data_IF_088520223348
#
_entry.id   IF_088520223348
#
_cell.length_a   1.000
_cell.length_b   1.000
_cell.length_c   1.000
_cell.angle_alpha   90.00
_cell.angle_beta   90.00
_cell.angle_gamma   90.00
#
_symmetry.space_group_name_H-M   'P 1'
#
loop_
_entity.id
_entity.type
_entity.pdbx_description
1 polymer ?
#
# COMPACT_ATOMS: atom_id res chain seq x y z
N UNK A 1 -47.34 -56.91 -33.83
CA UNK A 1 -46.41 -57.22 -32.88
C UNK A 1 -45.13 -56.67 -33.12
N UNK A 2 -45.40 -55.15 -33.95
CA UNK A 2 -44.17 -54.05 -33.57
C UNK A 2 -43.83 -53.09 -32.53
N UNK A 3 -45.19 -53.03 -31.90
CA UNK A 3 -45.36 -51.94 -30.75
C UNK A 3 -44.74 -52.14 -29.53
N UNK A 4 -44.59 -53.60 -29.21
CA UNK A 4 -44.67 -53.98 -27.87
C UNK A 4 -42.58 -53.67 -27.24
N UNK A 5 -42.03 -54.45 -28.53
CA UNK A 5 -40.98 -53.45 -28.30
C UNK A 5 -40.08 -52.67 -28.00
N UNK A 6 -41.09 -51.44 -28.57
CA UNK A 6 -40.63 -50.30 -28.92
C UNK A 6 -40.85 -49.33 -26.95
N UNK A 7 -41.88 -49.97 -26.73
CA UNK A 7 -42.49 -49.48 -25.36
C UNK A 7 -41.34 -49.38 -24.00
N UNK A 8 -40.89 -50.86 -24.44
CA UNK A 8 -39.40 -50.92 -23.91
C UNK A 8 -38.33 -50.60 -23.94
N UNK A 9 -37.75 -50.29 -25.01
CA UNK A 9 -37.09 -49.30 -25.32
C UNK A 9 -36.55 -47.98 -25.17
N UNK A 10 -37.37 -47.41 -25.19
CA UNK A 10 -37.56 -45.80 -24.75
C UNK A 10 -36.95 -46.01 -23.02
N UNK A 11 -37.69 -46.92 -21.94
CA UNK A 11 -37.00 -46.59 -20.49
C UNK A 11 -36.08 -47.45 -20.38
N UNK A 12 -35.10 -48.40 -21.01
CA UNK A 12 -33.97 -48.97 -21.03
C UNK A 12 -32.82 -47.93 -21.73
N UNK A 13 -33.18 -46.67 -22.56
CA UNK A 13 -31.88 -45.80 -23.21
C UNK A 13 -32.20 -44.82 -22.30
N UNK A 14 -33.38 -44.09 -21.02
CA UNK A 14 -33.32 -43.42 -20.21
C UNK A 14 -32.95 -43.76 -18.98
N UNK A 15 -32.95 -45.28 -18.47
CA UNK A 15 -31.61 -45.76 -17.93
C UNK A 15 -29.93 -45.32 -17.73
N UNK A 16 -29.81 -45.60 -19.19
CA UNK A 16 -28.18 -45.50 -19.37
C UNK A 16 -27.91 -44.25 -19.35
N UNK A 17 -29.01 -43.40 -19.95
CA UNK A 17 -28.68 -41.80 -19.70
C UNK A 17 -28.28 -41.19 -18.63
N UNK A 18 -28.98 -42.11 -17.78
CA UNK A 18 -29.21 -41.66 -16.03
C UNK A 18 -28.13 -42.31 -15.19
N UNK A 19 -26.72 -43.26 -15.52
CA UNK A 19 -25.95 -43.59 -15.48
C UNK A 19 -24.90 -42.21 -14.80
N UNK A 20 -25.00 -41.86 -14.13
CA UNK A 20 -24.15 -40.82 -13.36
C UNK A 20 -22.32 -41.06 -14.23
N UNK A 21 -21.93 -40.58 -15.92
CA UNK A 21 -20.62 -40.57 -15.81
C UNK A 21 -19.50 -39.47 -14.76
N UNK A 22 -20.21 -39.36 -13.61
CA UNK A 22 -18.77 -38.85 -12.69
C UNK A 22 -18.09 -40.01 -12.43
N UNK A 23 -17.78 -40.86 -12.52
CA UNK A 23 -17.21 -42.14 -12.28
C UNK A 23 -15.74 -42.13 -12.83
N UNK A 24 -15.91 -41.10 -13.81
CA UNK A 24 -13.98 -40.86 -14.63
C UNK A 24 -13.84 -39.29 -14.11
N UNK A 25 -12.41 -39.68 -13.44
CA UNK A 25 -12.16 -38.11 -13.11
C UNK A 25 -12.43 -37.48 -11.40
N UNK A 26 -12.41 -38.67 -10.28
CA UNK A 26 -11.98 -38.57 -9.07
C UNK A 26 -10.84 -39.55 -8.54
N UNK A 27 -9.87 -39.28 -9.29
CA UNK A 27 -8.32 -39.25 -8.74
C UNK A 27 -8.40 -38.75 -7.75
N UNK A 28 -7.47 -38.59 -6.48
CA UNK A 28 -7.04 -38.07 -5.51
C UNK A 28 -6.33 -37.41 -6.26
N UNK A 29 -7.23 -35.32 -6.18
CA UNK A 29 -6.17 -34.43 -6.58
C UNK A 29 -5.28 -34.49 -5.59
N UNK A 30 -4.17 -35.04 -6.06
CA UNK A 30 -2.86 -34.30 -5.05
C UNK A 30 -2.31 -33.38 -5.75
N UNK A 31 -2.46 -32.15 -5.12
CA UNK A 31 -2.23 -30.77 -5.25
C UNK A 31 -0.83 -30.89 -4.61
N UNK A 32 0.26 -30.46 -5.10
CA UNK A 32 1.56 -30.33 -4.96
C UNK A 32 1.34 -28.66 -4.79
N UNK A 33 0.82 -28.39 -3.67
CA UNK A 33 0.14 -26.67 -2.87
C UNK A 33 2.01 -26.66 -2.28
N UNK A 34 2.47 -25.55 -3.27
CA UNK A 34 3.84 -24.81 -3.25
C UNK A 34 2.88 -23.68 -2.29
N UNK A 35 2.64 -23.65 -0.94
CA UNK A 35 2.44 -22.57 -0.69
C UNK A 35 3.77 -21.19 -0.70
N UNK A 36 3.95 -20.69 -1.28
CA UNK A 36 5.40 -19.98 -1.23
C UNK A 36 4.80 -18.98 -0.49
N UNK A 37 5.31 -18.78 0.81
CA UNK A 37 4.62 -17.65 1.52
C UNK A 37 5.91 -16.86 1.45
N UNK A 38 5.07 -15.40 0.13
CA UNK A 38 6.05 -14.17 0.27
C UNK A 38 6.34 -13.87 1.69
N UNK A 39 6.84 -13.02 1.95
CA UNK A 39 7.74 -12.35 3.23
C UNK A 39 6.43 -11.59 3.68
N UNK A 40 6.34 -10.78 4.74
CA UNK A 40 5.92 -9.48 5.39
C UNK A 40 6.38 -8.40 4.57
N UNK A 41 6.19 -7.77 3.20
CA UNK A 41 6.43 -6.43 2.63
C UNK A 41 5.44 -5.99 2.91
N UNK A 42 5.82 -4.16 3.01
CA UNK A 42 5.11 -3.60 2.98
C UNK A 42 5.62 -2.32 1.93
N UNK A 43 4.61 -1.84 1.13
CA UNK A 43 4.68 -1.42 -0.61
C UNK A 43 4.01 0.08 -0.15
N UNK A 44 4.65 0.90 -1.34
CA UNK A 44 3.89 2.41 -0.95
C UNK A 44 3.15 2.54 -2.54
N UNK A 45 2.23 2.39 -2.03
CA UNK A 45 0.84 2.04 -3.49
C UNK A 45 0.93 3.67 -4.05
N UNK A 46 0.45 4.49 -3.14
CA UNK A 46 0.61 5.97 -3.59
C UNK A 46 0.84 6.78 -2.79
N UNK A 47 1.13 7.91 -3.37
CA UNK A 47 1.84 9.34 -2.53
C UNK A 47 0.81 10.48 -2.92
N UNK A 48 1.51 11.73 -1.82
CA UNK A 48 0.76 12.87 -2.16
C UNK A 48 1.87 13.80 -1.70
N UNK A 49 2.55 15.01 -2.28
CA UNK A 49 3.83 15.99 -1.68
C UNK A 49 3.07 16.94 -2.14
N UNK A 50 2.93 18.18 -1.20
CA UNK A 50 2.94 19.29 -0.43
C UNK A 50 4.01 20.24 0.13
N UNK A 51 4.31 21.14 -0.78
CA UNK A 51 5.30 22.23 -0.18
C UNK A 51 4.46 23.42 0.63
N UNK A 52 5.11 23.67 1.92
CA UNK A 52 4.40 24.86 2.39
C UNK A 52 5.27 26.11 2.06
N UNK A 53 5.08 27.23 1.12
CA UNK A 53 6.12 28.16 0.68
C UNK A 53 6.15 29.39 1.82
N UNK A 54 6.94 30.13 2.25
CA UNK A 54 7.28 31.48 3.50
C UNK A 54 5.69 32.19 3.50
N UNK A 55 5.30 32.30 2.43
CA UNK A 55 4.47 33.19 2.05
C UNK A 55 2.73 32.54 1.86
N UNK A 56 2.43 31.90 2.53
CA UNK A 56 0.87 31.14 2.60
C UNK A 56 0.52 30.24 1.49
N UNK A 57 1.30 30.08 0.23
CA UNK A 57 0.78 29.03 -0.45
C UNK A 57 1.39 27.74 -0.15
N UNK A 58 0.53 26.94 -0.24
CA UNK A 58 0.61 25.27 -0.45
C UNK A 58 0.39 24.85 -1.62
N UNK A 59 1.23 24.09 -2.14
CA UNK A 59 1.54 23.66 -3.78
C UNK A 59 1.90 21.91 -3.42
N UNK A 60 0.97 21.55 -4.54
CA UNK A 60 1.70 20.27 -5.11
C UNK A 60 2.76 20.46 -5.75
N UNK A 61 3.46 19.69 -5.24
CA UNK A 61 4.48 18.92 -6.14
C UNK A 61 4.28 18.72 -7.89
N UNK A 62 5.01 18.59 -8.95
CA UNK A 62 5.05 17.84 -10.13
C UNK A 62 5.65 16.53 -9.91
N UNK A 63 4.68 15.46 -10.27
CA UNK A 63 5.08 13.86 -10.29
C UNK A 63 6.31 13.40 -10.97
N UNK A 64 7.04 14.16 -11.89
CA UNK A 64 8.50 14.27 -12.24
C UNK A 64 9.31 14.52 -10.75
N UNK A 65 8.84 14.87 -9.68
CA UNK A 65 10.03 14.98 -8.74
C UNK A 65 9.71 14.18 -7.75
N UNK A 66 8.95 13.06 -8.01
CA UNK A 66 9.03 11.76 -7.54
C UNK A 66 9.43 10.32 -7.78
N UNK A 67 9.76 9.55 -7.19
CA UNK A 67 10.18 8.34 -7.88
C UNK A 67 10.40 7.40 -6.58
N UNK A 68 10.39 6.10 -6.77
CA UNK A 68 9.85 5.04 -6.02
C UNK A 68 11.09 4.02 -6.20
N UNK A 69 11.45 3.66 -5.28
CA UNK A 69 12.38 2.40 -5.34
C UNK A 69 11.77 0.95 -6.16
N UNK A 70 12.64 0.59 -6.73
CA UNK A 70 12.51 -0.55 -7.31
C UNK A 70 11.56 -1.83 -6.54
N UNK A 71 11.98 -1.46 -5.12
CA UNK A 71 11.42 -2.45 -4.32
C UNK A 71 9.90 -1.60 -3.29
N UNK A 72 9.52 -0.74 -3.92
CA UNK A 72 8.55 -0.03 -3.36
C UNK A 72 8.84 0.85 -1.79
N UNK A 73 9.62 0.57 -1.20
CA UNK A 73 9.65 0.35 0.07
C UNK A 73 10.46 2.21 0.55
N UNK A 74 11.16 2.96 -0.85
CA UNK A 74 11.67 4.07 -0.13
C UNK A 74 11.27 4.94 -1.53
N UNK A 75 10.44 6.21 -0.71
CA UNK A 75 10.19 7.15 -1.71
C UNK A 75 11.19 8.11 -2.08
N UNK A 76 11.54 8.79 -3.30
CA UNK A 76 12.15 9.87 -2.98
C UNK A 76 11.70 11.42 -3.43
N UNK A 77 12.04 12.69 -2.91
CA UNK A 77 11.52 13.75 -3.51
C UNK A 77 12.16 14.58 -3.41
N UNK A 78 12.61 14.91 -5.04
CA UNK A 78 12.88 16.45 -5.16
C UNK A 78 12.30 17.54 -4.17
N UNK A 79 13.20 18.24 -4.02
CA UNK A 79 12.98 19.61 -3.35
C UNK A 79 14.08 20.48 -4.08
N UNK A 80 13.34 21.31 -5.19
CA UNK A 80 13.72 22.26 -5.55
C UNK A 80 14.51 23.33 -4.44
N UNK A 81 15.39 24.40 -5.01
CA UNK A 81 15.87 25.18 -4.07
C UNK A 81 14.88 26.36 -3.57
N UNK A 82 13.86 26.10 -3.69
CA UNK A 82 12.76 27.26 -3.39
C UNK A 82 12.38 27.53 -2.25
N UNK A 83 12.20 28.43 -1.79
CA UNK A 83 12.01 28.94 0.05
C UNK A 83 10.20 28.46 0.43
N UNK A 84 11.01 26.67 0.81
CA UNK A 84 9.99 26.51 1.26
C UNK A 84 10.29 25.93 2.95
N UNK A 85 9.43 26.00 3.52
CA UNK A 85 9.31 26.35 5.18
C UNK A 85 8.88 24.81 5.30
N UNK A 86 7.97 24.06 5.10
CA UNK A 86 7.83 22.48 5.00
C UNK A 86 7.33 21.73 4.03
N UNK A 87 7.64 20.22 3.59
CA UNK A 87 7.40 19.26 2.98
C UNK A 87 6.55 18.72 3.43
N UNK A 88 4.76 18.51 3.10
CA UNK A 88 4.35 17.25 3.24
C UNK A 88 4.01 16.29 2.52
N UNK A 89 4.76 14.69 3.48
CA UNK A 89 4.83 13.87 2.07
C UNK A 89 3.66 12.86 2.78
N UNK A 90 2.27 12.22 2.07
CA UNK A 90 1.63 11.63 2.11
C UNK A 90 1.93 10.51 1.77
N UNK A 91 1.63 9.21 2.49
CA UNK A 91 1.67 7.69 1.57
C UNK A 91 0.92 6.90 2.34
N UNK A 92 0.15 6.26 1.31
CA UNK A 92 -0.45 4.98 0.76
C UNK A 92 0.46 3.83 1.43
N UNK A 93 0.58 3.07 2.66
CA UNK A 93 1.32 1.85 2.76
C UNK A 93 0.09 0.77 2.81
N UNK A 94 0.75 -0.43 1.67
CA UNK A 94 0.03 -1.29 1.44
C UNK A 94 0.31 -2.33 1.80
N UNK A 95 -0.32 -3.47 2.50
CA UNK A 95 0.23 -5.04 2.61
C UNK A 95 -0.43 -5.99 1.76
N UNK A 96 0.01 -6.03 0.21
CA UNK A 96 -0.37 -6.70 -0.50
C UNK A 96 -0.07 -8.13 -0.42
N UNK A 97 0.59 -8.60 0.53
CA UNK A 97 1.49 -9.90 1.01
C UNK A 97 0.35 -10.76 1.55
N UNK A 98 1.06 -11.99 1.87
CA UNK A 98 -0.23 -13.31 2.60
C UNK A 98 -0.30 -13.04 4.31
N UNK A 99 0.70 -12.05 4.86
CA UNK A 99 0.92 -12.17 6.18
C UNK A 99 1.07 -10.73 6.64
N UNK A 100 0.67 -10.17 7.86
CA UNK A 100 0.43 -8.99 8.74
C UNK A 100 1.56 -8.15 8.62
N UNK A 101 2.24 -7.37 8.58
CA UNK A 101 3.32 -6.85 8.61
C UNK A 101 2.77 -5.16 9.91
N UNK A 102 3.82 -4.94 10.41
CA UNK A 102 3.83 -4.12 11.60
C UNK A 102 5.21 -2.71 11.28
N UNK A 103 4.40 -1.52 10.79
CA UNK A 103 5.03 -0.51 10.29
C UNK A 103 5.45 -0.01 11.58
N UNK A 104 6.71 0.14 11.67
CA UNK A 104 7.58 1.06 13.16
C UNK A 104 7.93 2.43 13.19
N UNK A 105 7.84 2.66 11.69
CA UNK A 105 8.64 3.57 11.50
C UNK A 105 9.06 4.48 10.20
N UNK A 106 9.72 4.94 9.98
CA UNK A 106 11.08 5.59 8.89
C UNK A 106 12.07 6.18 8.94
N UNK A 107 12.78 6.01 7.95
CA UNK A 107 14.48 6.12 8.20
C UNK A 107 14.36 7.73 7.16
N UNK A 108 14.14 8.65 7.30
CA UNK A 108 14.23 9.90 6.54
C UNK A 108 15.53 10.47 6.55
N UNK A 109 15.63 10.64 5.70
CA UNK A 109 17.47 11.66 5.41
C UNK A 109 17.38 12.45 4.04
N UNK A 110 18.02 13.00 3.46
CA UNK A 110 18.66 14.23 2.42
C UNK A 110 19.75 14.28 1.89
N UNK A 111 19.80 14.48 0.56
CA UNK A 111 20.58 14.06 0.30
C UNK A 111 21.25 15.33 -1.00
N UNK A 112 21.86 16.17 -1.22
CA UNK A 112 22.54 16.94 -1.51
C UNK A 112 23.72 17.22 -2.16
N UNK A 113 23.96 18.23 -3.34
CA UNK A 113 25.86 18.01 -3.65
C UNK A 113 26.52 18.03 -2.67
N UNK A 114 26.58 18.18 -1.37
CA UNK A 114 27.22 18.23 -0.34
C UNK A 114 27.36 16.51 0.27
N UNK A 115 26.06 15.41 -0.07
CA UNK A 115 26.26 14.47 0.38
C UNK A 115 25.04 14.23 1.02
N UNK A 116 25.11 12.58 1.63
CA UNK A 116 23.14 12.29 2.31
C UNK A 116 23.74 12.37 3.89
N UNK A 117 22.66 13.01 4.89
CA UNK A 117 22.59 12.79 5.76
C UNK A 117 21.35 12.57 6.07
N UNK A 118 21.37 11.58 7.63
CA UNK A 118 19.52 11.69 8.17
C UNK A 118 19.13 12.72 8.71
N UNK A 119 17.77 12.71 9.10
CA UNK A 119 17.45 14.17 9.23
C UNK A 119 16.71 13.82 11.08
N UNK A 120 17.14 14.65 11.99
CA UNK A 120 16.85 14.44 13.61
C UNK A 120 15.59 14.52 13.77
N UNK A 121 14.90 13.75 14.69
CA UNK A 121 13.55 13.53 15.43
C UNK A 121 13.21 15.16 15.01
N UNK A 122 13.66 15.95 15.40
CA UNK A 122 13.40 17.65 15.51
C UNK A 122 13.59 18.14 14.18
N UNK A 123 13.34 17.39 13.24
CA UNK A 123 13.66 18.19 11.55
C UNK A 123 11.96 17.75 11.04
N UNK A 124 11.37 16.71 11.73
CA UNK A 124 10.10 16.21 11.07
C UNK A 124 8.79 15.60 12.28
N UNK A 125 7.87 15.65 11.73
CA UNK A 125 7.02 14.32 12.59
C UNK A 125 5.77 13.78 11.41
N UNK A 126 6.05 13.18 12.34
CA UNK A 126 4.81 11.27 11.72
C UNK A 126 3.83 11.50 12.28
N UNK A 127 2.84 11.59 11.64
CA UNK A 127 0.81 11.46 11.84
C UNK A 127 0.62 10.64 10.97
N UNK A 128 0.69 9.27 11.72
CA UNK A 128 -0.46 7.87 11.21
C UNK A 128 -1.64 7.75 11.23
N UNK A 129 -2.28 7.68 10.70
CA UNK A 129 -4.27 7.08 10.56
C UNK A 129 -4.43 5.45 10.78
N UNK A 130 -4.85 5.11 11.16
CA UNK A 130 -5.95 4.00 11.54
C UNK A 130 -5.50 2.87 9.75
N UNK A 131 -5.01 2.13 9.71
CA UNK A 131 -5.21 1.15 8.73
C UNK A 131 -6.73 1.31 8.18
N UNK A 132 -7.08 0.45 7.06
CA UNK A 132 -8.83 0.06 6.33
C UNK A 132 -8.74 -0.76 5.72
N UNK A 133 -9.23 -1.36 5.60
CA UNK A 133 -9.16 -2.46 4.46
C UNK A 133 -10.18 -2.03 3.13
N UNK A 134 -10.84 -1.21 3.43
CA UNK A 134 -11.66 -0.20 2.07
C UNK A 134 -10.74 0.97 1.88
N UNK A 135 -11.20 1.35 0.20
CA UNK A 135 -9.96 2.15 -0.71
C UNK A 135 -10.17 3.57 0.13
N UNK A 136 -8.66 4.41 0.31
CA UNK A 136 -8.33 5.38 0.96
C UNK A 136 -9.02 6.60 0.69
N UNK A 137 -9.40 6.93 -0.87
CA UNK A 137 -9.95 7.59 -1.57
C UNK A 137 -10.90 9.06 -1.05
N UNK A 138 -12.00 8.02 -0.14
CA UNK A 138 -13.36 8.94 0.47
C UNK A 138 -12.69 9.05 1.86
N UNK A 139 -11.26 9.10 2.50
CA UNK A 139 -11.05 9.30 3.79
C UNK A 139 -10.82 10.98 4.17
N UNK A 140 -11.11 11.33 5.41
CA UNK A 140 -10.91 12.82 5.39
C UNK A 140 -9.17 13.44 5.06
N UNK A 141 -8.76 12.50 5.28
CA UNK A 141 -7.31 12.22 5.93
C UNK A 141 -6.19 12.01 4.48
N UNK A 142 -7.15 12.08 3.36
CA UNK A 142 -6.41 11.68 2.05
C UNK A 142 -7.18 12.11 0.55
N UNK A 143 -8.45 11.57 0.51
CA UNK A 143 -8.98 11.85 -0.70
C UNK A 143 -8.98 13.64 -1.10
N UNK A 144 -9.83 14.35 -0.63
CA UNK A 144 -10.29 15.09 -1.23
C UNK A 144 -9.50 16.55 0.24
N UNK A 145 -8.15 16.06 0.68
CA UNK A 145 -7.60 16.81 1.45
C UNK A 145 -6.66 17.87 0.85
N UNK A 146 -6.79 19.13 1.28
CA UNK A 146 -6.15 20.46 1.06
C UNK A 146 -4.93 20.61 2.26
N UNK A 147 -3.68 20.97 1.90
CA UNK A 147 -2.09 21.24 3.03
C UNK A 147 -2.75 21.57 3.98
N UNK A 148 -3.84 22.64 3.57
CA UNK A 148 -4.33 23.72 5.12
C UNK A 148 -4.75 22.93 6.13
N UNK A 149 -5.12 21.96 5.78
CA UNK A 149 -6.07 20.78 7.24
C UNK A 149 -4.82 19.79 7.39
N UNK A 150 -3.99 19.72 7.20
CA UNK A 150 -2.79 18.78 8.07
C UNK A 150 -2.30 19.08 8.86
N UNK A 151 -1.92 18.44 10.20
CA UNK A 151 -2.74 17.02 10.14
C UNK A 151 -3.77 17.00 10.65
N UNK A 152 -4.68 16.04 10.03
CA UNK A 152 -5.98 15.66 10.41
C UNK A 152 -6.59 15.16 11.71
N UNK A 153 -6.40 16.00 12.73
CA UNK A 153 -6.22 15.47 14.21
C UNK A 153 -6.82 13.98 14.83
N UNK A 154 -8.07 14.71 14.64
CA UNK A 154 -9.26 13.17 15.09
C UNK A 154 -9.46 12.04 14.74
N UNK A 155 -8.56 11.38 13.79
CA UNK A 155 -8.05 10.41 13.01
C UNK A 155 -6.86 9.62 13.29
N UNK A 156 -5.63 11.00 14.19
CA UNK A 156 -4.53 10.17 14.18
C UNK A 156 -4.65 8.94 15.16
N UNK A 157 -3.77 7.78 14.88
CA UNK A 157 -3.22 6.90 15.89
C UNK A 157 -1.54 7.10 16.14
N UNK A 158 -1.07 6.35 16.87
CA UNK A 158 0.25 5.98 16.93
C UNK A 158 1.27 5.15 16.05
N UNK A 159 2.16 5.28 16.09
CA UNK A 159 3.64 4.14 15.77
C UNK A 159 3.76 2.92 17.14
N UNK A 160 3.74 1.66 17.07
CA UNK A 160 3.73 0.83 15.65
C UNK A 160 2.40 0.06 15.33
N UNK A 161 2.08 0.22 13.91
CA UNK A 161 0.90 0.20 13.44
C UNK A 161 0.79 -0.90 12.63
N UNK A 162 -0.17 -1.76 13.05
CA UNK A 162 -0.02 -3.41 12.12
C UNK A 162 -0.77 -3.07 10.93
N UNK A 163 -0.28 -3.43 9.78
CA UNK A 163 -1.54 -3.48 8.45
C UNK A 163 -1.75 -5.07 7.98
N UNK A 164 -2.65 -5.67 8.39
CA UNK A 164 -3.39 -6.64 8.05
C UNK A 164 -3.20 -6.96 6.16
N UNK A 165 -2.80 -8.30 5.89
CA UNK A 165 -3.05 -8.69 4.60
C UNK A 165 -3.95 -7.81 4.39
N UNK A 166 -3.70 -7.40 2.37
CA UNK A 166 -5.10 -6.58 1.55
C UNK A 166 -5.62 -5.26 2.42
N UNK A 167 -4.66 -5.18 3.38
CA UNK A 167 -4.99 -3.39 4.23
C UNK A 167 -4.41 -2.36 3.72
N UNK A 168 -4.14 -1.17 4.02
CA UNK A 168 -4.04 0.06 3.90
C UNK A 168 -3.53 0.88 4.74
N UNK A 169 -1.97 1.36 4.81
CA UNK A 169 -2.72 2.62 6.20
C UNK A 169 -2.03 3.45 5.58
N UNK A 170 -2.53 4.97 5.97
CA UNK A 170 -1.93 5.87 5.24
C UNK A 170 -1.03 6.66 6.50
N UNK A 171 -0.15 7.67 6.47
CA UNK A 171 0.75 8.54 7.05
C UNK A 171 1.04 9.57 6.46
N UNK A 172 1.22 10.26 6.95
CA UNK A 172 1.47 11.86 6.95
C UNK A 172 3.01 11.86 7.43
N UNK A 173 4.01 12.75 6.63
CA UNK A 173 5.30 13.36 6.91
C UNK A 173 5.16 14.58 6.80
N UNK A 174 5.68 15.43 8.00
CA UNK A 174 5.94 16.58 7.77
C UNK A 174 7.32 17.17 8.31
N UNK A 175 8.11 17.64 7.47
CA UNK A 175 9.89 17.52 7.19
C UNK A 175 9.82 19.20 7.17
N UNK A 176 10.48 19.54 8.30
CA UNK A 176 10.76 21.32 7.93
C UNK A 176 12.27 21.52 6.83
N UNK A 177 12.03 22.15 5.99
CA UNK A 177 12.63 22.48 5.10
C UNK A 177 13.25 23.31 4.54
N UNK A 178 13.42 24.64 5.75
CA UNK A 178 13.79 26.05 6.20
C UNK A 178 14.96 25.72 5.95
N UNK A 179 15.89 26.92 5.03
CA UNK A 179 17.25 26.68 4.60
C UNK A 179 17.74 25.07 4.12
N UNK A 180 17.20 24.26 3.87
CA UNK A 180 17.71 22.89 2.93
C UNK A 180 18.08 23.69 1.78
N UNK A 181 19.07 23.36 1.04
CA UNK A 181 19.66 23.31 -0.50
C UNK A 181 19.07 22.70 -1.26
N UNK A 182 18.98 22.68 -2.63
CA UNK A 182 18.50 21.40 -3.48
C UNK A 182 19.29 20.54 -3.39
N UNK A 183 18.07 19.58 -3.41
CA UNK A 183 18.71 17.77 -3.24
C UNK A 183 17.16 16.97 -2.82
N UNK A 184 17.62 15.59 -2.92
CA UNK A 184 16.52 14.49 -2.72
C UNK A 184 16.01 14.68 -1.05
N UNK A 185 14.92 14.51 -0.82
CA UNK A 185 14.54 13.79 0.43
C UNK A 185 14.01 12.63 0.61
N UNK A 186 14.63 11.14 1.42
CA UNK A 186 14.52 10.09 0.98
C UNK A 186 13.71 9.70 2.30
N UNK A 187 12.71 8.89 2.21
CA UNK A 187 11.71 8.54 3.05
C UNK A 187 11.87 6.69 3.03
N UNK A 188 12.22 6.09 4.05
CA UNK A 188 12.31 4.74 3.75
C UNK A 188 11.50 4.04 4.62
N UNK A 189 10.90 3.15 4.76
CA UNK A 189 9.55 2.15 5.37
C UNK A 189 10.48 1.71 6.04
N UNK A 190 10.47 1.53 8.01
CA UNK A 190 10.73 0.96 8.50
C UNK A 190 9.92 -0.37 9.24
N UNK A 191 9.61 -1.81 8.98
CA UNK A 191 8.80 -2.38 9.17
C UNK A 191 9.05 -3.79 9.58
N UNK A 192 8.69 -4.68 10.71
CA UNK A 192 9.25 -5.94 11.12
C UNK A 192 7.91 -7.18 10.32
N UNK A 193 8.45 -8.05 9.40
CA UNK A 193 7.60 -9.01 9.17
C UNK A 193 7.64 -9.56 10.19
N UNK A 194 5.74 -10.11 10.14
CA UNK A 194 4.72 -10.71 11.22
C UNK A 194 5.62 -12.38 11.55
N UNK A 195 6.66 -12.51 11.15
CA UNK A 195 7.53 -13.83 11.83
C UNK A 195 8.26 -13.67 12.96
N UNK A 196 7.80 -13.77 14.37
CA UNK A 196 8.49 -13.52 15.44
C UNK A 196 8.94 -15.30 15.81
#
# INVERSE_FOLDING_TARGET
MVYAYVKYLIPILLLVILIPTTALWSGPLRVNVVVTVTGADLDIGSWRVFLNYTCDECRGIRDDYVNLSEDYDVIYVYLDNENTNNAWVGLVIENNYGVPATLKGFNISFMNASGAYELSEDDYSIYPYEPTKYGVGDKPYWGLLHCEYLPVIDYLTELPITIESGWKAVVWINVSTYGMAEGDLIIKLVYDSGNS
#
